data_IF_097171351903
#
_entry.id   IF_097171351903
#
_cell.length_a   1.000
_cell.length_b   1.000
_cell.length_c   1.000
_cell.angle_alpha   90.00
_cell.angle_beta   90.00
_cell.angle_gamma   90.00
#
_symmetry.space_group_name_H-M   'P 1'
#
loop_
_entity.id
_entity.type
_entity.pdbx_description
1 polymer ?
#
# COMPACT_ATOMS: atom_id res chain seq x y z
N UNK A 1 -14.42 -16.93 3.08
CA UNK A 1 -13.24 -16.31 3.15
C UNK A 1 -13.85 -14.95 2.36
N UNK A 2 -14.53 -13.58 2.25
CA UNK A 2 -14.52 -12.94 1.30
C UNK A 2 -14.62 -12.75 0.44
N UNK A 3 -15.15 -13.02 -0.95
CA UNK A 3 -14.42 -12.44 -1.96
C UNK A 3 -14.23 -10.60 -2.39
N UNK A 4 -14.48 -10.08 -1.10
CA UNK A 4 -14.79 -8.90 -1.52
C UNK A 4 -13.21 -7.71 -1.55
N UNK A 5 -12.08 -8.69 -0.88
CA UNK A 5 -10.98 -8.02 -1.16
C UNK A 5 -10.19 -8.07 -2.33
N UNK A 6 -10.35 -8.50 -3.56
CA UNK A 6 -10.16 -8.90 -4.91
C UNK A 6 -10.43 -7.64 -5.54
N UNK A 7 -11.44 -6.93 -5.24
CA UNK A 7 -12.03 -5.36 -6.18
C UNK A 7 -11.70 -4.32 -5.98
N UNK A 8 -10.89 -3.98 -4.66
CA UNK A 8 -10.15 -2.65 -3.65
C UNK A 8 -9.13 -2.37 -4.55
N UNK A 9 -8.69 -0.80 -5.11
CA UNK A 9 -7.97 -0.25 -5.87
C UNK A 9 -7.03 -0.19 -4.46
N UNK A 10 -5.67 -0.06 -4.85
CA UNK A 10 -4.38 0.37 -4.11
C UNK A 10 -5.07 1.09 -3.32
N UNK A 11 -5.44 2.56 -3.00
CA UNK A 11 -5.99 3.67 -3.22
C UNK A 11 -7.20 3.58 -1.93
N UNK A 12 -7.69 2.30 -2.13
CA UNK A 12 -8.59 2.02 -1.03
C UNK A 12 -8.25 0.97 0.05
N UNK A 13 -7.44 0.32 -0.28
CA UNK A 13 -6.81 -0.31 0.57
C UNK A 13 -5.94 0.25 0.99
N UNK A 14 -5.16 1.42 0.96
CA UNK A 14 -4.13 2.51 1.89
C UNK A 14 -5.38 3.55 2.91
N UNK A 15 -6.56 3.75 2.38
CA UNK A 15 -7.23 4.55 3.48
C UNK A 15 -7.93 3.60 4.05
N UNK A 16 -7.96 2.43 3.96
CA UNK A 16 -8.52 2.01 4.98
C UNK A 16 -7.66 1.16 6.59
N UNK A 17 -5.99 1.37 6.06
CA UNK A 17 -5.20 1.49 6.94
C UNK A 17 -5.42 2.67 7.80
N UNK A 18 -4.23 2.59 8.97
CA UNK A 18 -3.97 3.33 10.26
C UNK A 18 -3.24 4.35 9.88
N UNK A 19 -3.34 5.47 10.02
CA UNK A 19 -2.09 6.56 9.48
C UNK A 19 -0.71 5.87 9.90
N UNK A 20 -0.74 5.27 11.24
CA UNK A 20 1.16 4.96 10.84
C UNK A 20 1.49 3.90 9.96
N UNK A 21 0.41 3.22 9.53
CA UNK A 21 0.68 1.81 8.67
C UNK A 21 1.26 2.23 7.21
N UNK A 22 0.53 3.32 7.26
CA UNK A 22 0.53 4.23 5.91
C UNK A 22 1.88 5.22 5.27
N UNK A 23 2.07 5.64 6.47
CA UNK A 23 3.35 6.44 6.81
C UNK A 23 4.74 5.00 6.73
N UNK A 24 4.41 3.76 7.23
CA UNK A 24 5.39 2.52 6.74
C UNK A 24 5.78 2.05 5.68
N UNK A 25 4.41 1.96 4.98
CA UNK A 25 4.23 1.52 3.96
C UNK A 25 4.80 2.58 2.19
N UNK A 26 4.70 3.64 3.02
CA UNK A 26 5.40 4.89 2.28
C UNK A 26 6.98 4.84 2.64
N UNK A 27 7.28 4.72 3.91
CA UNK A 27 8.81 5.11 4.13
C UNK A 27 10.09 4.21 3.38
N UNK A 28 8.99 2.99 3.24
CA UNK A 28 9.92 1.42 2.91
C UNK A 28 9.61 1.54 1.35
N UNK A 29 8.76 2.36 0.36
CA UNK A 29 8.70 2.62 -0.44
C UNK A 29 9.75 3.45 -1.17
N UNK A 30 9.51 4.73 -0.30
CA UNK A 30 10.70 5.30 -0.48
C UNK A 30 12.12 5.06 -0.77
N UNK A 31 12.50 4.46 0.12
CA UNK A 31 13.71 3.60 0.69
C UNK A 31 14.02 2.23 -0.81
N UNK A 32 13.01 1.93 -1.06
CA UNK A 32 13.19 1.15 -2.21
C UNK A 32 13.65 1.79 -3.94
N UNK A 33 12.61 3.16 -3.97
CA UNK A 33 12.92 3.60 -5.20
C UNK A 33 13.18 5.18 -5.50
N UNK A 34 13.84 5.72 -4.62
CA UNK A 34 14.53 7.03 -4.43
C UNK A 34 13.79 7.84 -4.59
N UNK A 35 12.56 7.45 -4.36
CA UNK A 35 11.34 9.17 -4.86
C UNK A 35 11.66 9.76 -3.01
N UNK A 36 12.28 10.97 -3.45
CA UNK A 36 12.00 12.41 -2.45
C UNK A 36 10.75 12.85 -2.70
N UNK A 37 9.25 12.40 -1.75
CA UNK A 37 8.43 12.83 -1.84
C UNK A 37 7.80 14.44 -2.97
N UNK A 38 7.51 13.97 -3.78
CA UNK A 38 5.90 14.36 -3.81
C UNK A 38 5.42 13.02 -5.17
N UNK A 39 6.18 12.59 -5.77
CA UNK A 39 5.41 11.86 -6.44
C UNK A 39 4.98 10.37 -6.52
N UNK A 40 4.71 9.90 -5.15
CA UNK A 40 4.18 8.84 -4.51
C UNK A 40 3.16 9.03 -4.03
N UNK A 41 2.16 10.47 -3.45
CA UNK A 41 1.22 11.08 -3.66
C UNK A 41 0.57 10.93 -4.49
N UNK A 42 0.85 11.70 -5.45
CA UNK A 42 -0.39 11.95 -7.01
C UNK A 42 -0.11 10.36 -7.50
N UNK A 43 0.54 9.32 -7.73
CA UNK A 43 0.52 8.23 -7.85
C UNK A 43 -0.81 7.32 -7.38
N UNK A 44 -0.74 7.60 -6.00
CA UNK A 44 -1.76 7.02 -5.26
C UNK A 44 -3.08 7.55 -5.76
N UNK A 45 -3.07 8.58 -5.84
CA UNK A 45 -4.83 9.19 -6.06
C UNK A 45 -5.38 9.16 -7.45
N UNK A 46 -4.23 8.98 -8.28
CA UNK A 46 -4.63 8.43 -9.70
C UNK A 46 -4.42 6.69 -9.44
N UNK A 47 -3.75 6.49 -8.97
CA UNK A 47 -3.81 4.87 -9.07
C UNK A 47 -2.34 4.07 -10.03
N UNK A 48 -1.80 5.14 -10.65
CA UNK A 48 -1.19 5.38 -12.16
C UNK A 48 0.56 4.64 -11.27
N UNK A 49 1.03 3.36 -10.97
CA UNK A 49 1.95 2.84 -10.55
C UNK A 49 2.98 2.06 -12.26
N UNK A 50 4.52 2.05 -11.84
CA UNK A 50 5.03 1.24 -12.44
C UNK A 50 4.03 -0.37 -12.30
N UNK A 51 4.61 -1.28 -12.68
CA UNK A 51 4.31 -2.82 -12.44
C UNK A 51 4.93 -2.98 -11.23
N UNK A 52 6.60 -2.69 -11.16
CA UNK A 52 7.75 -3.36 -10.02
C UNK A 52 6.94 -2.46 -8.88
N UNK A 53 6.46 -1.38 -9.25
CA UNK A 53 5.81 -0.03 -8.09
C UNK A 53 4.93 -0.89 -7.19
N UNK A 54 4.06 -1.18 -8.33
CA UNK A 54 2.59 -1.78 -7.67
C UNK A 54 2.54 -3.15 -7.01
N UNK A 55 3.40 -3.60 -7.38
CA UNK A 55 3.78 -5.31 -6.83
C UNK A 55 4.28 -4.77 -5.07
N UNK A 56 5.47 -4.10 -5.31
CA UNK A 56 5.91 -3.90 -4.43
C UNK A 56 4.88 -3.59 -3.02
N UNK A 57 4.12 -2.26 -3.67
CA UNK A 57 2.95 -1.53 -2.64
C UNK A 57 2.19 -2.43 -1.97
N UNK A 58 1.56 -3.34 -3.02
CA UNK A 58 0.67 -4.29 -2.83
C UNK A 58 1.15 -5.64 -1.53
N UNK A 59 2.50 -5.87 -1.81
CA UNK A 59 3.08 -7.14 -1.24
C UNK A 59 3.13 -6.59 0.81
N UNK A 60 3.56 -4.98 0.64
CA UNK A 60 3.57 -4.15 1.92
C UNK A 60 2.17 -4.12 2.34
N UNK A 61 1.17 -3.73 1.78
CA UNK A 61 -0.15 -3.53 1.96
C UNK A 61 -0.70 -5.03 2.46
N UNK A 62 -0.67 -6.18 1.98
CA UNK A 62 -0.60 -7.76 2.05
C UNK A 62 -0.33 -8.12 3.65
N UNK A 63 1.15 -7.33 3.81
CA UNK A 63 1.91 -8.16 5.37
C UNK A 63 1.52 -7.16 6.23
N UNK A 64 0.85 -5.84 5.84
CA UNK A 64 0.32 -5.35 7.05
C UNK A 64 -1.15 -5.69 7.53
N UNK A 65 -2.07 -6.22 6.64
CA UNK A 65 -2.89 -6.63 6.40
C UNK A 65 -3.08 -8.21 7.21
N UNK A 66 -1.81 -8.74 6.74
CA UNK A 66 -1.84 -9.91 7.77
C UNK A 66 -1.30 -9.98 9.31
N UNK A 67 -0.46 -8.93 9.21
CA UNK A 67 -0.16 -8.51 11.16
C UNK A 67 -0.75 -8.28 11.58
N UNK A 68 -2.25 -7.73 11.23
CA UNK A 68 -2.98 -7.02 12.01
C UNK A 68 -4.01 -8.08 12.66
N UNK A 69 -3.86 -9.32 11.83
CA UNK A 69 -4.68 -10.49 12.07
C UNK A 69 -3.68 -11.74 13.02
N UNK A 70 -3.17 -11.24 14.10
CA UNK A 70 -3.11 -12.21 15.31
C UNK A 70 -4.35 -12.79 16.00
N UNK A 71 -5.17 -13.51 15.34
CA UNK A 71 -6.00 -14.55 16.41
C UNK A 71 -7.16 -14.99 15.80
N UNK A 72 -6.83 -16.65 15.35
CA UNK A 72 -7.65 -17.36 15.42
C UNK A 72 -7.64 -18.76 16.46
#
# INVERSE_FOLDING_TARGET
>A
MSKEKETLTIKQRMESLSVNDRVAIRDRFLAKFEYGYPSWYQKINANNFKKLEREHIEQEITKVESDKSPNN
#
